data_IF_244505158286
#
_entry.id   IF_244505158286
#
_cell.length_a   1.000
_cell.length_b   1.000
_cell.length_c   1.000
_cell.angle_alpha   90.00
_cell.angle_beta   90.00
_cell.angle_gamma   90.00
#
_symmetry.space_group_name_H-M   'P 1'
#
loop_
_entity.id
_entity.type
_entity.pdbx_description
1 polymer ?
#
# COMPACT_ATOMS: atom_id res chain seq x y z
N UNK A 1 6.09 -15.01 -10.15
CA UNK A 1 5.48 -15.37 -8.60
C UNK A 1 6.65 -13.91 -7.82
N UNK A 2 5.55 -12.98 -7.11
CA UNK A 2 5.94 -12.03 -6.19
C UNK A 2 7.33 -12.63 -6.03
N UNK A 3 8.54 -11.88 -5.69
CA UNK A 3 9.69 -12.06 -4.60
C UNK A 3 9.42 -11.80 -3.80
N UNK A 4 9.05 -12.74 -2.61
CA UNK A 4 8.51 -12.58 -1.18
C UNK A 4 10.74 -12.11 -0.50
N UNK A 5 10.76 -10.98 -0.17
CA UNK A 5 12.24 -10.00 -0.04
C UNK A 5 12.82 -11.09 1.10
N UNK A 6 12.03 -11.66 1.86
CA UNK A 6 12.66 -12.34 3.42
C UNK A 6 12.94 -13.77 3.39
N UNK A 7 11.92 -14.61 2.15
CA UNK A 7 12.67 -15.79 2.13
C UNK A 7 13.37 -16.36 1.33
N UNK A 8 14.36 -17.33 1.31
CA UNK A 8 14.63 -18.05 0.25
C UNK A 8 14.03 -19.12 -1.03
N UNK A 9 14.32 -19.16 -2.20
CA UNK A 9 13.52 -20.07 -3.07
C UNK A 9 13.31 -21.37 -2.40
N UNK A 10 13.83 -22.11 -1.51
CA UNK A 10 13.40 -23.28 -1.04
C UNK A 10 12.78 -23.29 -0.02
N UNK A 11 13.01 -22.09 0.96
CA UNK A 11 11.66 -22.02 2.35
C UNK A 11 10.79 -21.73 1.15
N UNK A 12 10.13 -20.71 0.54
CA UNK A 12 9.11 -20.79 -0.22
C UNK A 12 8.81 -21.91 -1.00
N UNK A 13 9.46 -22.76 -1.46
CA UNK A 13 8.81 -24.27 -1.98
C UNK A 13 8.06 -24.72 -0.64
N UNK A 14 8.81 -25.05 0.65
CA UNK A 14 8.54 -25.43 1.65
C UNK A 14 6.88 -25.03 2.40
N UNK A 15 6.97 -23.49 1.81
CA UNK A 15 6.00 -22.77 2.54
C UNK A 15 4.50 -22.93 1.51
N UNK A 16 5.12 -23.24 0.06
CA UNK A 16 3.53 -23.58 -1.17
C UNK A 16 3.50 -25.00 -0.83
N UNK A 17 4.23 -25.78 -0.48
CA UNK A 17 3.66 -27.52 -0.03
C UNK A 17 2.75 -27.52 0.65
N UNK A 18 3.12 -26.91 1.88
CA UNK A 18 2.25 -26.72 3.17
C UNK A 18 1.05 -25.72 2.78
N UNK A 19 0.82 -25.00 1.78
CA UNK A 19 -0.69 -24.43 1.34
C UNK A 19 -1.74 -24.88 1.69
N UNK A 20 -1.41 -26.55 0.98
CA UNK A 20 -3.03 -27.15 1.14
C UNK A 20 -3.15 -27.64 2.22
N UNK A 21 -2.57 -27.58 3.34
CA UNK A 21 -2.68 -28.35 4.38
C UNK A 21 -3.40 -26.58 5.14
N UNK A 22 -2.79 -26.03 5.06
CA UNK A 22 -3.39 -25.04 5.51
C UNK A 22 -4.96 -24.59 5.64
N UNK A 23 -5.23 -24.55 4.13
CA UNK A 23 -6.78 -24.56 4.20
C UNK A 23 -7.50 -25.50 4.42
N UNK A 24 -6.89 -26.59 4.56
CA UNK A 24 -7.97 -27.75 5.62
C UNK A 24 -7.81 -27.38 6.90
N UNK A 25 -6.77 -27.06 7.38
CA UNK A 25 -6.88 -26.78 8.89
C UNK A 25 -7.68 -25.10 9.15
N UNK A 26 -7.67 -24.45 8.21
CA UNK A 26 -8.46 -23.57 8.17
C UNK A 26 -9.85 -23.69 8.09
N UNK A 27 -10.56 -24.25 7.53
CA UNK A 27 -11.66 -24.56 7.20
C UNK A 27 -12.05 -25.42 8.70
N UNK A 28 -11.36 -26.06 9.01
CA UNK A 28 -11.80 -27.09 10.33
C UNK A 28 -11.25 -25.86 11.54
N UNK A 29 -11.06 -24.92 11.82
CA UNK A 29 -10.64 -23.85 12.78
C UNK A 29 -9.43 -24.67 13.46
N UNK A 30 -8.44 -25.64 12.73
CA UNK A 30 -7.43 -26.08 13.92
C UNK A 30 -6.35 -25.72 14.37
N UNK A 31 -6.05 -24.41 13.20
CA UNK A 31 -5.09 -23.46 13.16
C UNK A 31 -3.56 -23.69 14.31
N UNK A 32 -4.54 -23.17 15.20
CA UNK A 32 -3.85 -22.41 16.60
C UNK A 32 -3.13 -24.39 17.16
N UNK A 33 -3.91 -25.18 17.28
CA UNK A 33 -3.58 -26.39 17.57
C UNK A 33 -2.71 -27.48 17.34
N UNK A 34 -3.01 -27.28 15.62
CA UNK A 34 -2.51 -28.68 15.11
C UNK A 34 -1.11 -28.22 14.16
N UNK A 35 -1.84 -27.04 13.28
CA UNK A 35 -0.99 -26.70 11.83
C UNK A 35 0.21 -25.54 12.20
N UNK A 36 0.26 -25.01 13.20
CA UNK A 36 0.74 -23.92 13.27
C UNK A 36 2.44 -24.58 14.26
N UNK A 37 1.93 -25.51 15.29
CA UNK A 37 2.98 -26.37 15.86
C UNK A 37 3.54 -27.21 15.01
N UNK A 38 2.43 -27.92 14.06
CA UNK A 38 3.75 -28.79 12.49
C UNK A 38 4.67 -28.02 11.69
N UNK A 39 4.06 -27.50 10.99
CA UNK A 39 4.43 -26.25 10.23
C UNK A 39 5.95 -25.43 10.95
N UNK A 40 5.98 -24.98 12.26
CA UNK A 40 7.31 -24.67 12.68
C UNK A 40 7.93 -25.76 13.07
N UNK A 41 7.77 -26.66 13.69
CA UNK A 41 8.29 -28.06 14.17
C UNK A 41 9.55 -28.63 12.83
N UNK A 42 8.48 -28.01 11.56
CA UNK A 42 8.88 -28.98 10.46
C UNK A 42 10.07 -27.76 9.57
N UNK A 43 9.70 -26.48 10.07
CA UNK A 43 10.59 -25.36 8.94
C UNK A 43 11.51 -25.19 10.28
N UNK A 44 11.77 -25.32 11.47
CA UNK A 44 13.18 -25.15 12.48
C UNK A 44 13.78 -26.28 12.52
N UNK A 45 13.15 -27.32 12.24
CA UNK A 45 13.88 -28.60 11.75
C UNK A 45 15.26 -28.72 10.52
N UNK A 46 15.03 -28.25 9.62
CA UNK A 46 15.45 -27.71 8.37
C UNK A 46 16.52 -26.46 8.32
N UNK A 47 15.99 -25.48 8.98
CA UNK A 47 16.51 -24.17 9.32
C UNK A 47 16.72 -23.74 10.69
N UNK A 48 17.45 -24.32 10.84
CA UNK A 48 17.51 -24.44 12.62
C UNK A 48 18.23 -23.15 13.56
N UNK A 49 18.75 -22.30 12.86
CA UNK A 49 19.72 -21.15 13.02
C UNK A 49 19.34 -20.25 11.80
N UNK A 50 20.01 -18.66 11.95
CA UNK A 50 19.48 -17.72 10.78
C UNK A 50 21.25 -18.27 9.94
N UNK A 51 21.85 -19.04 10.33
CA UNK A 51 23.20 -19.32 9.51
C UNK A 51 22.43 -20.42 8.50
N UNK A 52 21.86 -21.06 8.33
CA UNK A 52 21.66 -22.04 7.66
C UNK A 52 20.52 -21.41 6.19
N UNK A 53 20.38 -20.24 6.77
CA UNK A 53 20.08 -19.43 5.58
C UNK A 53 20.77 -18.99 4.57
N UNK A 54 22.38 -18.98 4.75
CA UNK A 54 23.17 -18.08 4.43
C UNK A 54 23.68 -19.21 3.05
N UNK A 55 23.72 -20.68 3.59
CA UNK A 55 24.19 -21.81 2.67
C UNK A 55 23.37 -21.50 1.10
N UNK A 56 21.76 -21.38 1.43
CA UNK A 56 21.01 -21.62 0.13
C UNK A 56 21.08 -20.04 -0.28
N UNK A 57 21.31 -19.68 -0.74
CA UNK A 57 21.87 -18.37 -1.64
C UNK A 57 23.01 -18.78 -1.97
N UNK A 58 22.89 -19.26 -3.59
CA UNK A 58 23.31 -19.42 -4.31
C UNK A 58 24.10 -17.93 -4.75
N UNK A 59 25.46 -17.56 -5.01
CA UNK A 59 25.74 -16.22 -5.45
C UNK A 59 25.20 -15.70 -6.60
N UNK A 60 25.10 -14.18 -6.20
CA UNK A 60 23.78 -13.56 -7.52
C UNK A 60 24.92 -13.84 -8.87
N UNK A 61 24.54 -14.45 -9.62
CA UNK A 61 25.79 -14.45 -11.14
C UNK A 61 26.15 -13.41 -11.65
N UNK A 62 27.07 -12.77 -11.36
CA UNK A 62 27.93 -11.61 -11.38
C UNK A 62 27.24 -11.64 -12.81
N UNK A 63 26.90 -10.04 -13.03
CA UNK A 63 25.75 -9.34 -13.80
C UNK A 63 26.85 -8.88 -14.42
N UNK A 64 26.93 -9.28 -15.91
CA UNK A 64 27.73 -8.88 -16.96
C UNK A 64 27.15 -7.46 -17.57
N UNK A 65 28.49 -6.67 -17.25
CA UNK A 65 28.21 -5.02 -17.38
C UNK A 65 27.81 -5.22 -19.34
N UNK A 66 26.70 -5.37 -19.46
CA UNK A 66 26.12 -4.39 -20.79
C UNK A 66 26.33 -3.25 -21.20
N UNK A 67 27.68 -3.14 -22.37
CA UNK A 67 27.99 -1.86 -22.66
C UNK A 67 27.03 -0.84 -22.60
N UNK A 68 26.88 0.14 -22.27
CA UNK A 68 26.00 1.29 -23.28
C UNK A 68 25.61 1.52 -24.47
N UNK A 69 24.77 0.96 -25.15
CA UNK A 69 24.44 1.33 -26.18
C UNK A 69 23.13 2.07 -26.74
N UNK A 70 23.48 3.38 -27.06
CA UNK A 70 22.67 4.25 -27.67
C UNK A 70 21.38 4.67 -27.00
N UNK A 71 21.45 5.88 -26.68
CA UNK A 71 20.86 7.54 -26.42
C UNK A 71 19.31 6.82 -26.20
N UNK A 72 18.77 5.99 -25.06
CA UNK A 72 17.39 6.66 -25.06
C UNK A 72 17.75 6.55 -23.39
N UNK A 73 17.05 8.09 -22.49
CA UNK A 73 16.63 7.89 -21.37
C UNK A 73 15.84 7.16 -20.16
N UNK A 74 15.99 6.01 -20.54
CA UNK A 74 15.82 5.30 -19.69
C UNK A 74 15.76 5.41 -18.38
N UNK A 75 14.90 5.49 -17.43
CA UNK A 75 15.37 5.71 -15.76
C UNK A 75 16.06 4.59 -15.45
N UNK A 76 17.30 4.84 -14.54
CA UNK A 76 17.89 4.11 -14.41
C UNK A 76 17.12 3.54 -13.33
N UNK A 77 16.65 1.77 -13.39
CA UNK A 77 16.10 0.80 -13.07
C UNK A 77 17.59 1.32 -11.79
N UNK A 78 17.07 1.68 -10.42
CA UNK A 78 17.92 1.96 -9.18
C UNK A 78 18.27 0.23 -9.08
N UNK A 79 19.97 0.03 -8.90
CA UNK A 79 20.14 -0.75 -8.31
C UNK A 79 19.40 -1.52 -6.90
N UNK A 80 18.78 -2.61 -7.49
CA UNK A 80 18.33 -3.20 -6.10
C UNK A 80 19.95 -3.17 -4.95
N UNK A 81 19.03 -2.40 -4.02
CA UNK A 81 20.16 -2.15 -3.07
C UNK A 81 20.22 -3.94 -2.30
N UNK A 82 21.20 -3.97 -2.71
CA UNK A 82 21.84 -5.42 -1.79
C UNK A 82 21.10 -4.94 -0.47
N UNK A 83 20.66 -6.02 0.45
CA UNK A 83 20.04 -6.06 1.63
C UNK A 83 20.76 -5.80 2.81
N UNK A 84 20.92 -5.09 3.27
CA UNK A 84 21.39 -5.26 4.86
C UNK A 84 20.65 -6.02 5.50
N UNK A 85 21.20 -7.28 5.54
CA UNK A 85 20.20 -7.94 6.94
C UNK A 85 20.52 -7.75 8.31
N UNK A 86 19.20 -7.55 9.06
CA UNK A 86 18.94 -7.11 10.21
C UNK A 86 20.31 -8.12 11.39
N UNK A 87 21.27 -7.57 11.49
CA UNK A 87 22.21 -8.71 12.70
C UNK A 87 20.89 -9.10 13.70
N UNK A 88 21.23 -10.05 14.18
CA UNK A 88 20.13 -10.67 15.39
C UNK A 88 20.43 -10.49 16.14
N UNK A 89 19.70 -9.65 17.24
CA UNK A 89 20.35 -10.08 18.88
C UNK A 89 20.55 -11.52 19.56
N UNK A 90 19.76 -12.18 18.69
CA UNK A 90 19.67 -13.60 19.33
C UNK A 90 18.69 -14.63 18.79
N UNK A 91 19.00 -15.80 18.50
CA UNK A 91 18.33 -16.92 18.06
C UNK A 91 16.90 -16.88 18.62
N UNK A 92 16.77 -16.64 19.63
CA UNK A 92 15.50 -16.71 19.61
C UNK A 92 14.30 -15.84 19.09
N UNK A 93 15.18 -13.96 18.94
CA UNK A 93 14.45 -13.02 17.87
C UNK A 93 14.08 -13.73 16.95
N UNK A 94 15.31 -13.94 16.12
CA UNK A 94 15.12 -15.13 15.02
C UNK A 94 13.72 -15.70 15.06
N UNK A 95 13.74 -16.70 15.42
CA UNK A 95 12.57 -17.56 15.17
C UNK A 95 11.29 -16.98 15.61
N UNK A 96 10.89 -15.77 16.49
CA UNK A 96 10.16 -15.22 16.56
C UNK A 96 9.70 -14.19 15.42
N UNK A 97 10.22 -13.59 14.51
CA UNK A 97 10.52 -13.04 13.56
C UNK A 97 10.05 -13.82 12.48
N UNK A 98 10.49 -15.27 12.09
CA UNK A 98 10.42 -15.88 11.45
C UNK A 98 8.88 -16.78 11.50
N UNK A 99 8.53 -16.57 12.44
CA UNK A 99 6.84 -17.04 12.84
C UNK A 99 6.51 -16.22 12.01
N UNK A 100 6.33 -14.57 12.45
CA UNK A 100 5.52 -13.84 12.42
C UNK A 100 5.68 -13.39 10.84
N UNK A 101 6.59 -13.85 9.81
CA UNK A 101 6.74 -13.77 9.09
C UNK A 101 6.03 -14.98 7.94
N UNK A 102 5.94 -15.90 8.10
CA UNK A 102 5.49 -17.23 7.66
C UNK A 102 4.14 -17.12 7.95
N UNK A 103 3.53 -16.56 9.34
CA UNK A 103 1.62 -16.79 9.69
C UNK A 103 1.21 -15.36 8.41
N UNK A 104 2.09 -14.47 8.24
CA UNK A 104 2.01 -13.70 7.57
C UNK A 104 1.74 -14.15 6.01
N UNK A 105 2.50 -14.74 5.65
CA UNK A 105 2.76 -15.12 4.23
C UNK A 105 1.68 -16.14 3.57
N UNK A 106 1.20 -17.03 4.77
CA UNK A 106 -0.03 -17.82 4.83
C UNK A 106 -1.49 -17.01 4.64
N UNK A 107 -1.43 -16.23 5.47
CA UNK A 107 -2.60 -14.96 5.54
C UNK A 107 -2.80 -14.29 4.18
N UNK A 108 -1.56 -13.61 3.78
CA UNK A 108 -1.64 -12.38 2.68
C UNK A 108 -1.48 -13.26 1.31
N UNK A 109 -1.64 -14.98 1.17
CA UNK A 109 -1.32 -15.79 0.23
C UNK A 109 -2.64 -16.29 -0.22
N UNK A 110 -3.47 -16.78 1.29
CA UNK A 110 -5.10 -16.72 1.15
C UNK A 110 -6.28 -15.96 0.60
N UNK A 111 -5.73 -14.17 1.34
CA UNK A 111 -6.18 -13.01 0.41
C UNK A 111 -5.97 -12.84 -0.57
N UNK A 112 -4.63 -13.29 -1.36
CA UNK A 112 -4.85 -13.08 -2.46
C UNK A 112 -5.28 -13.39 -3.28
N UNK A 113 -6.69 -12.86 -3.64
CA UNK A 113 -7.57 -13.01 -4.56
C UNK A 113 -6.79 -13.67 -6.00
N UNK A 114 -7.06 -14.88 -6.71
CA UNK A 114 -6.51 -15.27 -8.23
C UNK A 114 -5.97 -13.96 -8.74
N UNK A 115 -4.96 -13.72 -8.91
CA UNK A 115 -4.50 -12.45 -9.99
C UNK A 115 -5.12 -13.59 -11.37
N UNK A 116 -6.04 -13.61 -12.10
CA UNK A 116 -6.12 -13.52 -13.16
C UNK A 116 -4.92 -12.36 -13.74
N UNK A 117 -4.20 -12.80 -14.73
CA UNK A 117 -3.24 -12.13 -15.54
C UNK A 117 -4.32 -11.82 -16.72
N UNK A 118 -5.10 -10.55 -16.63
CA UNK A 118 -6.33 -10.41 -17.78
C UNK A 118 -6.59 -8.91 -17.16
N UNK A 119 -5.46 -7.96 -18.03
CA UNK A 119 -6.01 -6.33 -18.27
C UNK A 119 -5.92 -5.66 -16.52
N UNK A 120 -5.31 -4.30 -16.84
CA UNK A 120 -4.74 -3.40 -15.52
C UNK A 120 -6.13 -3.02 -14.59
N UNK A 121 -6.97 -4.04 -13.73
CA UNK A 121 -7.51 -3.30 -13.07
C UNK A 121 -6.90 -2.95 -11.78
N UNK A 122 -6.73 -1.43 -12.01
CA UNK A 122 -6.27 -0.51 -10.80
C UNK A 122 -7.70 -0.90 -9.66
N UNK A 123 -7.20 -2.12 -9.39
CA UNK A 123 -7.97 -1.99 -7.68
C UNK A 123 -7.62 -0.78 -6.36
N UNK A 124 -8.86 0.48 -6.86
CA UNK A 124 -8.50 1.30 -6.02
C UNK A 124 -8.21 0.72 -4.38
N UNK A 125 -7.69 0.84 -4.41
CA UNK A 125 -7.30 0.33 -2.58
C UNK A 125 -8.06 1.22 -2.06
N UNK A 126 -8.88 0.99 -1.08
CA UNK A 126 -10.01 1.79 -0.61
C UNK A 126 -9.29 2.40 0.20
N UNK A 127 -9.29 4.05 0.01
CA UNK A 127 -8.58 5.17 0.69
C UNK A 127 -9.32 4.87 1.90
N UNK A 128 -8.22 5.14 3.33
CA UNK A 128 -8.54 5.03 4.13
C UNK A 128 -10.13 6.04 4.29
N UNK A 129 -10.66 5.11 5.12
CA UNK A 129 -12.11 5.72 5.47
C UNK A 129 -12.47 7.13 6.17
N UNK A 130 -10.88 7.64 6.73
CA UNK A 130 -10.65 9.18 7.19
C UNK A 130 -10.98 10.21 6.80
N UNK A 131 -12.26 10.81 6.86
CA UNK A 131 -12.62 12.13 6.23
C UNK A 131 -11.69 13.10 7.09
N UNK A 132 -11.29 14.07 6.71
CA UNK A 132 -10.41 15.28 6.42
C UNK A 132 -11.29 15.45 7.90
N UNK A 133 -10.29 16.05 8.81
CA UNK A 133 -10.83 17.09 9.88
C UNK A 133 -10.70 18.52 9.67
N UNK A 134 -11.42 19.55 10.83
CA UNK A 134 -11.66 20.70 10.30
C UNK A 134 -10.29 21.28 10.06
N UNK A 135 -9.48 20.57 11.01
CA UNK A 135 -8.14 21.46 10.69
C UNK A 135 -7.17 21.04 9.70
N UNK A 136 -7.27 20.00 9.01
CA UNK A 136 -6.96 19.66 8.15
C UNK A 136 -7.27 20.40 6.50
N UNK A 137 -8.59 20.27 6.64
CA UNK A 137 -9.81 21.08 5.36
C UNK A 137 -9.17 22.26 5.78
N UNK A 138 -9.42 23.63 6.90
CA UNK A 138 -8.57 24.89 6.85
C UNK A 138 -7.34 24.90 6.44
N UNK A 139 -6.43 23.72 6.85
CA UNK A 139 -5.13 23.66 6.70
C UNK A 139 -5.11 23.99 4.73
N UNK A 140 -5.72 22.89 4.32
CA UNK A 140 -5.93 23.19 2.58
C UNK A 140 -6.25 24.03 1.84
N UNK A 141 -7.11 24.90 2.50
CA UNK A 141 -7.62 26.35 2.39
C UNK A 141 -7.00 27.52 2.59
N UNK A 142 -6.51 27.44 3.63
CA UNK A 142 -6.03 28.82 4.34
C UNK A 142 -3.77 28.37 4.29
N UNK A 143 -3.65 27.61 4.02
CA UNK A 143 -2.00 26.94 4.53
C UNK A 143 -1.02 28.28 4.26
N UNK A 144 -1.64 28.63 2.89
CA UNK A 144 -0.07 29.71 2.14
C UNK A 144 -0.24 30.88 2.91
N UNK A 145 -1.73 31.62 3.50
CA UNK A 145 -1.77 32.99 3.68
C UNK A 145 -1.10 33.16 5.41
N UNK A 146 -2.07 31.89 6.06
CA UNK A 146 -1.52 31.62 8.13
C UNK A 146 -1.15 31.08 8.20
N UNK A 147 -0.95 29.38 8.14
CA UNK A 147 -0.07 28.51 8.12
C UNK A 147 1.31 28.75 8.07
N UNK A 148 1.34 29.26 6.95
CA UNK A 148 2.79 29.12 6.25
C UNK A 148 3.82 30.83 7.01
N UNK A 149 2.78 31.62 7.09
CA UNK A 149 4.12 32.75 7.69
C UNK A 149 4.45 32.58 9.45
N UNK A 150 3.06 31.81 10.06
CA UNK A 150 3.34 31.56 11.30
C UNK A 150 4.73 30.24 11.34
N UNK A 151 4.88 29.57 10.09
CA UNK A 151 5.77 28.31 10.53
C UNK A 151 7.06 29.28 9.90
N UNK A 152 7.15 29.96 9.26
CA UNK A 152 8.34 31.28 8.71
C UNK A 152 8.85 31.94 9.43
N UNK A 153 7.69 32.55 10.02
CA UNK A 153 8.63 33.30 11.85
C UNK A 153 8.87 32.29 12.90
N UNK A 154 8.38 30.96 13.13
CA UNK A 154 8.79 30.17 13.83
C UNK A 154 10.18 29.28 13.49
N UNK A 155 10.33 29.04 12.40
CA UNK A 155 11.50 28.31 11.64
C UNK A 155 12.69 28.92 11.38
N UNK A 156 12.51 30.86 10.90
CA UNK A 156 13.37 30.76 10.22
C UNK A 156 13.81 29.66 8.85
N UNK A 157 15.05 30.02 9.11
CA UNK A 157 16.41 29.29 8.14
C UNK A 157 17.02 28.12 8.34
N UNK A 158 16.03 27.22 9.86
CA UNK A 158 16.64 25.92 10.05
C UNK A 158 16.11 25.19 9.39
N UNK A 159 17.30 24.58 9.11
CA UNK A 159 16.96 23.17 7.71
C UNK A 159 16.28 21.61 9.73
N UNK A 160 14.58 21.75 9.03
CA UNK A 160 14.08 20.59 9.73
C UNK A 160 14.04 19.65 8.85
N UNK A 161 13.87 18.77 10.07
CA UNK A 161 13.01 17.27 9.25
C UNK A 161 11.91 17.10 8.88
N UNK A 162 11.62 16.82 7.74
CA UNK A 162 10.53 16.72 6.91
C UNK A 162 8.83 16.39 8.05
N UNK A 163 9.27 15.21 8.59
CA UNK A 163 8.18 14.60 9.71
C UNK A 163 8.12 15.92 10.75
N UNK A 164 9.02 16.49 11.55
CA UNK A 164 9.55 17.26 11.93
C UNK A 164 8.23 19.01 11.78
N UNK A 165 8.53 18.72 10.43
CA UNK A 165 7.94 20.13 9.77
C UNK A 165 6.30 20.13 9.32
N UNK A 166 5.49 18.80 8.80
CA UNK A 166 3.89 17.71 9.23
C UNK A 166 3.60 18.06 10.06
N UNK A 167 4.57 17.34 11.30
CA UNK A 167 3.82 17.89 12.59
C UNK A 167 3.43 19.03 13.12
N UNK A 168 4.47 20.48 12.69
CA UNK A 168 3.87 21.51 13.33
C UNK A 168 3.18 22.16 12.14
N UNK A 169 2.91 21.95 11.00
CA UNK A 169 2.01 22.40 10.46
C UNK A 169 0.97 21.82 10.64
N UNK A 170 0.55 20.52 11.24
CA UNK A 170 -0.81 20.24 11.74
C UNK A 170 -0.87 20.89 13.21
N UNK A 171 -0.16 21.14 14.00
CA UNK A 171 -0.61 21.70 15.44
C UNK A 171 -0.99 23.31 14.94
N UNK A 172 -0.05 23.98 14.44
CA UNK A 172 -0.94 25.45 13.96
C UNK A 172 -2.16 25.18 13.48
N UNK A 173 -2.18 24.36 12.34
CA UNK A 173 -3.15 24.66 11.52
C UNK A 173 -4.80 24.59 12.81
N UNK A 174 -4.67 23.38 13.52
CA UNK A 174 -5.31 23.25 14.57
C UNK A 174 -5.36 24.83 15.58
N UNK A 175 -4.47 25.34 16.15
CA UNK A 175 -4.56 26.29 17.06
C UNK A 175 -5.08 27.45 16.23
N UNK A 176 -4.23 27.66 14.97
CA UNK A 176 -5.27 28.91 14.46
C UNK A 176 -6.48 28.62 14.24
N UNK A 177 -7.54 27.67 13.49
CA UNK A 177 -8.63 27.23 13.48
C UNK A 177 -8.98 27.94 14.61
N UNK A 178 -9.00 27.34 15.81
CA UNK A 178 -9.92 27.76 16.87
C UNK A 178 -10.10 28.80 17.26
N UNK A 179 -9.03 29.57 16.94
CA UNK A 179 -8.98 30.86 17.00
C UNK A 179 -10.03 31.69 16.15
N UNK A 180 -10.16 31.71 15.24
CA UNK A 180 -10.67 32.00 13.67
C UNK A 180 -11.79 32.37 13.81
N UNK A 181 -12.63 33.19 13.37
CA UNK A 181 -13.70 33.18 13.50
C UNK A 181 -14.74 32.63 13.10
N UNK A 182 -16.16 32.84 13.28
CA UNK A 182 -17.26 31.63 12.76
C UNK A 182 -17.42 31.66 11.21
N UNK A 183 -17.49 32.58 10.15
CA UNK A 183 -17.28 32.94 9.09
C UNK A 183 -16.76 31.68 8.79
N UNK A 184 -15.60 31.88 9.49
CA UNK A 184 -14.31 30.81 8.68
C UNK A 184 -14.45 29.46 9.06
N UNK A 185 -14.91 29.29 10.06
CA UNK A 185 -15.62 27.97 10.88
C UNK A 185 -16.44 27.34 9.74
N UNK A 186 -17.49 28.08 9.36
CA UNK A 186 -18.64 28.27 8.45
C UNK A 186 -18.15 27.29 7.24
N UNK A 187 -17.13 28.53 6.62
CA UNK A 187 -16.60 27.94 5.60
C UNK A 187 -15.64 27.03 5.51
N UNK A 188 -15.48 26.39 6.51
CA UNK A 188 -14.85 25.16 6.82
C UNK A 188 -15.36 23.71 6.74
N UNK A 189 -16.58 23.71 7.07
CA UNK A 189 -17.81 23.46 7.65
C UNK A 189 -18.28 22.89 5.92
N UNK A 190 -18.97 23.94 5.10
CA UNK A 190 -19.52 23.90 4.08
C UNK A 190 -18.75 22.83 3.02
N UNK A 191 -17.48 23.55 2.79
CA UNK A 191 -16.50 22.66 2.31
C UNK A 191 -16.26 21.42 2.48
N UNK A 192 -16.35 21.28 3.94
CA UNK A 192 -15.83 19.66 4.38
C UNK A 192 -17.44 18.89 3.71
N UNK A 193 -18.66 19.38 3.87
CA UNK A 193 -19.84 18.78 3.22
C UNK A 193 -19.76 18.45 1.88
N UNK A 194 -19.17 19.65 0.87
CA UNK A 194 -19.18 19.75 -0.22
C UNK A 194 -18.37 18.04 -0.90
N UNK A 195 -17.05 18.07 -0.23
CA UNK A 195 -16.11 16.77 -0.13
C UNK A 195 -17.17 15.38 0.23
N UNK A 196 -17.88 15.38 1.01
CA UNK A 196 -18.66 14.40 1.51
C UNK A 196 -19.65 14.03 0.72
N UNK A 197 -20.05 15.15 0.36
CA UNK A 197 -21.30 15.03 -0.84
C UNK A 197 -20.38 14.30 -1.94
N UNK A 198 -19.66 14.84 -3.15
CA UNK A 198 -19.03 14.26 -3.61
C UNK A 198 -18.58 13.01 -3.61
N UNK A 199 -17.97 12.89 -2.54
CA UNK A 199 -17.41 11.19 -2.25
C UNK A 199 -18.77 10.56 -2.00
N UNK A 200 -19.81 10.59 -1.69
CA UNK A 200 -20.91 9.85 -1.43
C UNK A 200 -21.29 9.56 -3.04
N UNK A 201 -21.57 10.72 -3.84
CA UNK A 201 -22.01 10.35 -5.60
C UNK A 201 -21.03 10.20 -5.99
N UNK A 202 -19.51 9.64 -5.59
CA UNK A 202 -18.82 9.00 -6.28
C UNK A 202 -18.55 7.75 -5.99
N UNK A 203 -19.08 7.14 -4.55
CA UNK A 203 -19.11 5.68 -3.98
C UNK A 203 -20.73 5.49 -4.87
N UNK A 204 -21.58 5.85 -4.70
CA UNK A 204 -22.52 5.37 -5.10
C UNK A 204 -22.82 5.47 -6.83
N UNK A 205 -22.23 6.10 -7.79
CA UNK A 205 -21.41 5.75 -8.74
C UNK A 205 -20.85 4.23 -8.98
N UNK A 206 -19.41 4.27 -8.50
CA UNK A 206 -18.76 2.67 -8.08
C UNK A 206 -19.31 1.55 -7.80
N UNK A 207 -20.84 2.19 -6.99
CA UNK A 207 -21.19 0.74 -6.47
C UNK A 207 -22.34 0.84 -8.08
N UNK A 208 -23.02 1.23 -8.47
CA UNK A 208 -23.95 1.04 -9.64
C UNK A 208 -23.31 0.67 -10.67
N UNK A 209 -21.75 0.83 -10.74
CA UNK A 209 -21.49 0.07 -12.14
C UNK A 209 -20.67 -1.05 -11.29
N UNK A 210 -20.35 -1.55 -10.76
CA UNK A 210 -20.07 -2.46 -10.01
C UNK A 210 -21.16 -3.68 -9.65
N UNK A 211 -22.71 -3.53 -9.89
CA UNK A 211 -23.86 -4.19 -9.77
C UNK A 211 -23.99 -4.78 -11.20
N UNK A 212 -23.46 -4.17 -12.68
CA UNK A 212 -23.79 -4.07 -13.40
C UNK A 212 -22.73 -5.01 -14.68
N UNK A 213 -21.37 -5.81 -13.43
CA UNK A 213 -20.97 -7.06 -14.29
C UNK A 213 -21.04 -8.22 -13.74
N UNK A 214 -22.23 -8.21 -12.45
CA UNK A 214 -22.03 -10.11 -12.26
C UNK A 214 -22.60 -11.05 -12.55
N UNK A 215 -23.93 -10.69 -13.30
CA UNK A 215 -25.10 -11.68 -13.52
C UNK A 215 -25.01 -11.79 -15.37
N UNK A 216 -24.63 -10.97 -15.91
CA UNK A 216 -25.69 -11.10 -17.53
C UNK A 216 -24.42 -11.09 -18.18
N UNK A 217 -24.70 -12.53 -19.28
CA UNK A 217 -23.14 -12.38 -20.62
C UNK A 217 -23.47 -11.09 -21.48
N UNK A 218 -22.48 -10.04 -21.04
CA UNK A 218 -22.15 -8.67 -21.77
C UNK A 218 -22.95 -9.41 -23.78
N UNK A 219 -24.20 -8.39 -24.11
CA UNK A 219 -24.39 -8.60 -25.30
C UNK A 219 -22.82 -7.52 -25.94
N UNK A 220 -22.51 -8.08 -27.00
CA UNK A 220 -21.62 -7.40 -27.97
C UNK A 220 -22.01 -5.95 -28.10
N UNK A 221 -23.19 -5.41 -28.05
CA UNK A 221 -23.49 -4.50 -27.88
C UNK A 221 -23.50 -2.95 -26.91
N UNK A 222 -23.04 -4.06 -25.84
CA UNK A 222 -23.07 -3.21 -24.40
C UNK A 222 -21.50 -3.11 -23.96
N UNK A 223 -20.95 -3.59 -24.69
CA UNK A 223 -19.47 -3.55 -25.05
C UNK A 223 -18.96 -2.29 -25.48
N UNK A 224 -19.62 -2.15 -26.44
CA UNK A 224 -18.95 -0.88 -27.76
C UNK A 224 -19.66 1.10 -26.59
N UNK A 225 -20.91 0.04 -25.95
CA UNK A 225 -21.25 1.33 -25.04
C UNK A 225 -20.57 1.30 -23.95
N UNK A 226 -19.87 0.53 -23.30
CA UNK A 226 -18.87 0.84 -22.66
C UNK A 226 -17.75 1.54 -22.98
N UNK A 227 -17.33 0.87 -24.38
CA UNK A 227 -16.20 1.72 -24.95
C UNK A 227 -16.09 2.88 -25.37
N UNK A 228 -17.01 3.02 -25.33
CA UNK A 228 -17.65 4.64 -25.88
C UNK A 228 -17.46 5.48 -24.87
N UNK A 229 -18.08 5.07 -23.03
CA UNK A 229 -18.09 5.60 -22.06
C UNK A 229 -16.99 5.86 -21.59
N UNK A 230 -15.96 5.00 -21.88
CA UNK A 230 -14.59 4.34 -20.96
C UNK A 230 -13.90 5.84 -21.56
N UNK A 231 -13.97 6.36 -22.65
CA UNK A 231 -13.17 7.96 -22.73
C UNK A 231 -13.22 9.01 -21.73
N UNK A 232 -14.38 8.98 -21.35
CA UNK A 232 -15.20 10.42 -20.69
C UNK A 232 -14.41 9.85 -18.92
N UNK A 233 -14.35 8.96 -18.85
CA UNK A 233 -14.25 8.22 -17.26
C UNK A 233 -12.91 8.52 -17.56
N UNK A 234 -11.91 7.93 -18.32
CA UNK A 234 -10.72 7.70 -18.08
C UNK A 234 -10.12 9.55 -18.43
N UNK A 235 -10.60 10.30 -18.98
CA UNK A 235 -10.79 11.34 -18.60
C UNK A 235 -10.82 12.37 -17.05
N UNK A 236 -12.13 12.08 -16.68
CA UNK A 236 -12.41 12.37 -15.15
C UNK A 236 -11.59 11.61 -14.20
N UNK A 237 -11.33 10.76 -14.73
CA UNK A 237 -10.15 10.06 -13.52
C UNK A 237 -8.52 10.47 -13.62
N UNK A 238 -8.06 10.81 -14.77
CA UNK A 238 -6.99 11.47 -14.74
C UNK A 238 -7.35 12.76 -14.43
N UNK A 239 -8.46 13.53 -14.90
CA UNK A 239 -8.51 14.94 -14.41
C UNK A 239 -8.55 15.18 -12.49
N UNK A 240 -8.76 14.21 -11.82
CA UNK A 240 -8.90 13.92 -10.83
C UNK A 240 -7.41 13.32 -10.05
N UNK A 241 -6.48 12.25 -10.95
CA UNK A 241 -5.26 12.41 -10.54
C UNK A 241 -4.33 13.71 -10.35
N UNK A 242 -4.64 14.38 -11.85
CA UNK A 242 -3.77 15.28 -11.85
C UNK A 242 -4.13 16.37 -10.23
N UNK A 243 -5.31 16.43 -10.03
CA UNK A 243 -5.79 17.33 -8.89
C UNK A 243 -4.97 17.07 -7.75
N UNK A 244 -4.37 15.76 -7.62
CA UNK A 244 -3.72 14.68 -6.09
C UNK A 244 -2.23 14.96 -6.47
N UNK A 245 -1.99 14.88 -7.74
CA UNK A 245 -0.63 14.67 -8.46
C UNK A 245 0.26 15.75 -8.38
N UNK A 246 -0.39 16.81 -9.03
CA UNK A 246 0.37 18.34 -9.05
C UNK A 246 0.82 17.91 -10.97
#
# INVERSE_FOLDING_TARGET
MPTISWATKRQLSFLMACAILFETHWEAKTLTSDFWPLVYSQFFAIWKGPEDEIEDVEDPAPVEETKPNGDKKRKRRSRAKMRERPVWESVVAWMKMQKQQINNWFYNARNKTPSLNLAGTTTMVGGSKRCLTKAQMFSKLFCAEKIKQRLDEDLGDQEVDQKLLISLRAKYAATIYNSESEEVKELVCAELEKVDQKRQEAQEALKKMSEVTTEDKLKPEDYLKGVKNAAPLIKCFFYMLCQKTG
#
